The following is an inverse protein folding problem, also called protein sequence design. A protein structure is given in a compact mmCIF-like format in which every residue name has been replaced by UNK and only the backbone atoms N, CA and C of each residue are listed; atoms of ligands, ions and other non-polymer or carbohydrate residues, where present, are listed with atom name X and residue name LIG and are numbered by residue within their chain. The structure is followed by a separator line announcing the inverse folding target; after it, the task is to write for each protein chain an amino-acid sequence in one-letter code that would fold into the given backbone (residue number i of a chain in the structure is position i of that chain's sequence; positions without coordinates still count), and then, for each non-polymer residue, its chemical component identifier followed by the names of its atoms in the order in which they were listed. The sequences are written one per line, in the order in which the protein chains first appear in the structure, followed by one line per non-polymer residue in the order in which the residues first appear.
data_IF_150711034924
#
_entry.id   IF_150711034924
#
_cell.length_a   1.000
_cell.length_b   1.000
_cell.length_c   1.000
_cell.angle_alpha   90.00
_cell.angle_beta   90.00
_cell.angle_gamma   90.00
#
_symmetry.space_group_name_H-M   'P 1'
#
loop_
_entity.id
_entity.type
_entity.pdbx_description
1 polymer ?
#
# COMPACT_ATOMS: atom_id res chain seq x y z
N UNK A 1 47.09 -32.57 38.55
CA UNK A 1 47.36 -30.55 38.33
C UNK A 1 46.28 -29.97 38.12
N UNK A 2 45.82 -29.70 38.64
CA UNK A 2 45.16 -28.42 38.88
C UNK A 2 45.68 -27.50 38.09
N UNK A 3 44.72 -26.31 37.39
CA UNK A 3 44.12 -25.44 38.34
C UNK A 3 43.51 -24.65 37.04
N UNK A 4 42.08 -24.00 37.01
CA UNK A 4 41.24 -22.53 37.63
C UNK A 4 41.39 -21.91 37.21
N UNK A 5 40.30 -21.54 36.82
CA UNK A 5 39.79 -19.75 36.62
C UNK A 5 40.45 -18.94 35.16
N UNK A 6 39.59 -18.36 34.91
CA UNK A 6 38.24 -17.02 34.90
C UNK A 6 37.35 -16.82 34.13
N UNK A 7 36.33 -16.30 34.43
CA UNK A 7 35.10 -15.65 34.19
C UNK A 7 35.36 -14.56 33.63
N UNK A 8 34.65 -13.99 32.62
CA UNK A 8 34.22 -12.25 32.99
C UNK A 8 34.14 -12.04 31.21
N UNK A 9 32.91 -11.63 30.70
CA UNK A 9 31.87 -10.73 30.88
C UNK A 9 30.50 -10.67 30.28
N UNK A 10 29.91 -10.77 30.64
CA UNK A 10 28.74 -10.35 30.20
C UNK A 10 28.64 -8.88 30.03
N UNK A 11 28.55 -8.32 28.67
CA UNK A 11 28.17 -6.79 28.08
C UNK A 11 26.66 -6.94 27.19
N UNK A 12 25.78 -6.84 28.99
CA UNK A 12 24.19 -6.46 28.54
C UNK A 12 24.08 -5.21 27.56
N UNK A 13 24.34 -5.54 26.05
CA UNK A 13 23.74 -4.14 25.93
C UNK A 13 22.56 -3.88 25.69
N UNK A 14 21.54 -3.19 26.53
CA UNK A 14 20.47 -2.56 26.83
C UNK A 14 20.33 -1.40 25.45
N UNK A 15 19.31 -2.40 24.90
CA UNK A 15 18.11 -2.05 23.77
C UNK A 15 17.93 -0.83 25.04
N UNK A 16 17.66 0.57 24.49
CA UNK A 16 16.58 1.70 24.61
C UNK A 16 15.23 1.49 24.36
N UNK A 17 14.72 0.52 25.10
CA UNK A 17 13.19 0.20 24.57
C UNK A 17 12.44 1.61 24.64
N UNK A 18 12.34 2.19 23.37
CA UNK A 18 11.10 3.53 23.17
C UNK A 18 10.05 3.16 24.01
N UNK A 19 9.67 4.13 24.91
CA UNK A 19 8.65 4.00 25.55
C UNK A 19 7.25 4.12 24.57
N UNK A 20 6.67 3.89 23.82
CA UNK A 20 5.58 3.61 23.21
C UNK A 20 4.42 4.06 24.09
N UNK A 21 4.34 4.51 25.46
CA UNK A 21 2.80 4.59 26.03
C UNK A 21 2.37 6.07 25.23
N UNK A 22 2.09 5.86 23.53
CA UNK A 22 0.65 6.80 23.32
C UNK A 22 -0.59 6.24 23.91
N UNK A 23 -0.90 7.12 24.37
CA UNK A 23 -2.40 7.41 24.86
C UNK A 23 -3.04 6.17 24.38
N UNK A 24 -3.86 5.38 24.03
CA UNK A 24 -5.06 4.98 23.83
C UNK A 24 -6.19 5.43 24.01
N UNK A 25 -6.21 6.93 23.70
CA UNK A 25 -7.16 7.86 23.71
C UNK A 25 -8.04 7.08 22.33
N UNK A 26 -9.75 6.87 22.61
CA UNK A 26 -10.26 6.60 21.87
C UNK A 26 -10.97 7.85 20.60
N UNK A 27 -9.91 8.38 19.97
CA UNK A 27 -10.24 9.40 19.27
C UNK A 27 -11.49 8.67 17.70
N UNK A 28 -12.52 8.93 18.34
CA UNK A 28 -13.70 8.76 17.49
C UNK A 28 -13.24 10.08 16.28
N UNK A 29 -13.03 9.42 15.23
CA UNK A 29 -13.46 10.22 14.09
C UNK A 29 -13.90 11.37 14.34
N UNK A 30 -13.92 12.50 14.85
CA UNK A 30 -14.77 13.60 14.66
C UNK A 30 -15.88 13.64 13.40
N UNK A 31 -17.12 13.57 14.52
CA UNK A 31 -18.41 13.17 13.57
C UNK A 31 -18.60 14.39 12.31
N UNK A 32 -18.75 14.26 11.42
CA UNK A 32 -18.80 15.13 10.20
C UNK A 32 -19.14 16.53 10.94
N UNK A 33 -18.34 17.27 10.73
CA UNK A 33 -18.96 18.74 11.09
C UNK A 33 -19.75 19.27 9.80
N UNK A 34 -21.11 20.08 10.38
CA UNK A 34 -21.94 20.86 9.78
C UNK A 34 -21.61 21.73 8.53
N UNK A 35 -20.16 21.84 8.51
CA UNK A 35 -19.39 22.52 7.23
C UNK A 35 -19.91 22.24 5.83
N UNK A 36 -20.02 20.59 6.07
CA UNK A 36 -20.28 19.86 4.70
C UNK A 36 -21.97 19.93 4.00
N UNK A 37 -22.42 20.62 4.97
CA UNK A 37 -24.14 20.69 4.58
C UNK A 37 -24.56 21.45 3.69
N UNK A 38 -23.82 22.87 3.34
CA UNK A 38 -23.95 24.02 2.99
C UNK A 38 -23.02 23.98 1.00
N UNK A 39 -22.50 22.88 0.94
CA UNK A 39 -22.28 22.78 -0.56
C UNK A 39 -23.00 21.60 -1.03
N UNK A 40 -24.52 21.82 -0.55
CA UNK A 40 -25.48 21.23 -1.47
C UNK A 40 -25.81 21.13 -2.86
N UNK A 41 -25.22 21.25 -3.44
CA UNK A 41 -26.49 21.47 -5.25
C UNK A 41 -25.36 21.42 -6.19
N UNK A 42 -24.19 21.45 -6.44
CA UNK A 42 -23.35 21.30 -7.78
C UNK A 42 -22.30 19.77 -7.25
N UNK A 43 -22.40 19.11 -9.21
CA UNK A 43 -21.57 18.12 -9.50
C UNK A 43 -19.97 18.68 -9.10
N UNK A 44 -19.48 20.10 -9.54
CA UNK A 44 -18.26 20.47 -9.86
C UNK A 44 -17.49 20.00 -8.00
N UNK A 45 -18.22 20.87 -6.90
CA UNK A 45 -17.74 21.09 -5.56
C UNK A 45 -17.51 19.34 -5.34
N UNK A 46 -18.76 18.47 -5.21
CA UNK A 46 -18.26 17.21 -5.10
C UNK A 46 -17.26 16.82 -5.77
N UNK A 47 -16.55 17.17 -6.70
CA UNK A 47 -15.58 16.91 -7.81
C UNK A 47 -14.15 17.26 -7.13
N UNK A 48 -14.52 18.86 -6.87
CA UNK A 48 -13.18 19.52 -6.34
C UNK A 48 -12.66 18.35 -4.71
N UNK A 49 -14.03 18.29 -3.70
CA UNK A 49 -13.40 17.90 -2.43
C UNK A 49 -12.77 16.20 -2.89
N UNK A 50 -13.12 15.33 -3.93
CA UNK A 50 -12.70 13.82 -3.79
C UNK A 50 -11.62 14.18 -4.51
N UNK A 51 -11.39 15.21 -5.42
CA UNK A 51 -9.79 15.65 -5.34
C UNK A 51 -8.98 15.43 -4.27
N UNK A 52 -9.37 16.71 -3.71
CA UNK A 52 -8.33 17.33 -2.50
C UNK A 52 -8.47 16.02 -1.80
N UNK A 53 -9.29 15.02 -1.17
CA UNK A 53 -9.22 14.23 -0.56
C UNK A 53 -8.15 12.42 -1.48
N UNK A 54 -8.64 12.78 -2.71
CA UNK A 54 -7.57 11.77 -3.04
C UNK A 54 -5.84 12.54 -3.14
N UNK A 55 -5.72 13.79 -3.67
CA UNK A 55 -4.30 14.00 -2.86
C UNK A 55 -4.18 14.37 -1.79
N UNK A 56 -4.60 14.35 -0.63
CA UNK A 56 -4.23 14.05 0.51
C UNK A 56 -4.19 12.43 1.16
N UNK A 57 -4.50 11.46 0.53
CA UNK A 57 -4.30 10.57 0.51
C UNK A 57 -2.79 9.97 -0.16
N UNK A 58 -2.15 10.53 -1.08
CA UNK A 58 -1.32 10.35 -1.82
C UNK A 58 -0.20 10.97 -0.96
N UNK A 59 -0.37 12.19 -0.53
CA UNK A 59 0.69 12.30 0.36
C UNK A 59 1.06 11.77 1.44
N UNK A 60 -0.19 11.41 2.21
CA UNK A 60 -0.15 9.98 3.37
C UNK A 60 1.33 9.23 2.80
N UNK A 61 0.55 8.32 1.63
CA UNK A 61 1.05 6.88 1.39
C UNK A 61 2.68 7.59 0.89
N UNK A 62 3.15 8.70 -0.17
CA UNK A 62 4.26 9.08 0.07
C UNK A 62 4.62 9.42 1.24
N UNK A 63 4.59 9.92 2.24
CA UNK A 63 5.12 9.78 3.54
C UNK A 63 5.09 8.45 4.46
N UNK A 64 4.69 7.53 3.83
CA UNK A 64 4.53 6.39 4.31
C UNK A 64 5.88 5.20 3.65
N UNK A 65 6.26 6.77 2.72
CA UNK A 65 7.53 5.24 1.89
C UNK A 65 7.13 5.12 0.29
N UNK A 66 5.92 5.54 0.18
CA UNK A 66 5.02 5.07 -1.61
C UNK A 66 5.99 6.05 -2.41
N UNK A 67 6.31 5.40 -3.62
CA UNK A 67 7.29 6.31 -4.36
C UNK A 67 6.20 7.01 -5.50
N UNK A 68 5.53 8.18 -4.24
CA UNK A 68 5.01 8.99 -5.09
C UNK A 68 5.05 10.11 -4.99
N UNK A 69 5.03 11.47 -6.49
CA UNK A 69 5.44 12.70 -6.06
C UNK A 69 4.04 13.48 -5.83
N UNK A 70 4.62 14.54 -4.93
CA UNK A 70 3.20 15.45 -4.23
C UNK A 70 3.40 16.36 -3.07
N UNK A 71 3.41 17.23 -3.57
CA UNK A 71 3.57 18.49 -2.59
C UNK A 71 2.39 18.68 -1.71
N UNK A 72 1.97 17.79 -0.82
CA UNK A 72 1.11 18.40 -0.03
C UNK A 72 1.33 18.37 1.34
N UNK A 73 1.15 19.36 1.73
CA UNK A 73 1.53 20.13 3.30
C UNK A 73 0.32 18.92 4.41
N UNK A 74 1.11 18.27 4.89
CA UNK A 74 0.52 17.56 6.16
C UNK A 74 0.60 18.09 7.01
N UNK A 75 1.04 19.01 7.64
CA UNK A 75 1.20 20.01 8.55
C UNK A 75 -0.07 20.14 9.34
N UNK A 76 -0.11 19.78 10.83
CA UNK A 76 -1.07 19.86 11.52
C UNK A 76 -2.02 18.65 11.75
N UNK A 77 -1.95 17.68 10.93
CA UNK A 77 -2.76 16.65 10.60
C UNK A 77 -2.62 14.93 11.08
N UNK A 78 -3.07 14.76 11.81
CA UNK A 78 -2.73 13.63 12.02
C UNK A 78 -2.83 12.23 11.36
N UNK A 79 -1.86 11.61 11.62
CA UNK A 79 -1.42 10.73 10.75
C UNK A 79 -2.76 9.51 10.59
N UNK A 80 -3.14 8.77 9.49
CA UNK A 80 -3.98 8.14 8.84
C UNK A 80 -3.63 6.67 9.81
N UNK A 81 -4.43 5.55 10.05
CA UNK A 81 -3.98 4.32 10.42
C UNK A 81 -3.48 3.75 9.14
N UNK A 82 -2.18 3.14 8.59
CA UNK A 82 -1.69 2.77 7.64
C UNK A 82 -2.61 1.57 6.60
N UNK A 83 -3.40 0.60 7.47
CA UNK A 83 -4.55 -0.29 7.31
C UNK A 83 -5.19 0.11 6.33
N UNK A 84 -6.14 1.21 6.72
CA UNK A 84 -7.19 2.06 6.26
C UNK A 84 -6.67 2.44 4.66
N UNK A 85 -5.49 3.17 5.09
CA UNK A 85 -5.00 4.03 3.61
C UNK A 85 -4.66 3.01 2.73
N UNK A 86 -4.09 2.20 3.30
CA UNK A 86 -3.19 0.95 1.60
C UNK A 86 -4.90 0.36 1.32
N UNK A 87 -6.05 0.24 2.36
CA UNK A 87 -7.36 -0.57 1.72
C UNK A 87 -7.61 0.44 0.94
N UNK A 88 -7.92 1.79 0.91
CA UNK A 88 -8.48 3.03 0.41
C UNK A 88 -7.71 3.47 -0.60
N UNK A 89 -6.30 3.28 -0.78
CA UNK A 89 -5.38 3.05 -1.89
C UNK A 89 -5.61 2.56 -3.19
N UNK A 90 -6.03 1.21 -2.74
CA UNK A 90 -6.35 0.16 -3.36
C UNK A 90 -7.57 0.39 -3.90
N UNK A 91 -8.72 1.40 -4.10
CA UNK A 91 -9.69 1.82 -4.96
C UNK A 91 -9.42 3.15 -5.69
N UNK A 92 -8.44 4.22 -5.47
CA UNK A 92 -7.69 4.66 -6.05
C UNK A 92 -6.72 4.02 -7.05
N UNK A 93 -5.99 3.31 -7.26
CA UNK A 93 -5.32 2.50 -8.01
C UNK A 93 -5.96 2.20 -9.32
N UNK A 94 -7.09 2.08 -9.36
CA UNK A 94 -8.50 1.50 -10.45
C UNK A 94 -8.16 2.27 -11.68
N UNK A 95 -8.18 4.08 -10.77
CA UNK A 95 -8.29 5.13 -11.84
C UNK A 95 -6.43 5.76 -11.87
N UNK A 96 -6.11 5.48 -11.30
CA UNK A 96 -4.50 6.18 -11.10
C UNK A 96 -3.43 5.28 -11.64
N UNK A 97 -2.75 5.18 -12.96
CA UNK A 97 -1.70 4.22 -13.03
C UNK A 97 -0.28 4.01 -11.75
N UNK A 98 -0.39 5.95 -11.20
CA UNK A 98 1.13 6.12 -10.41
C UNK A 98 0.55 5.21 -9.32
N UNK A 99 -0.49 5.60 -8.83
CA UNK A 99 -0.64 4.24 -7.27
C UNK A 99 -0.92 3.15 -7.64
N UNK A 100 -1.11 2.40 -9.16
CA UNK A 100 -1.07 1.19 -9.05
C UNK A 100 0.47 0.94 -8.75
N UNK A 101 1.18 1.45 -9.92
CA UNK A 101 2.98 0.68 -9.68
C UNK A 101 3.83 1.47 -8.11
N UNK A 102 3.15 1.87 -7.60
CA UNK A 102 3.47 2.15 -6.15
C UNK A 102 3.12 1.68 -4.65
N UNK A 103 2.06 1.20 -4.98
CA UNK A 103 1.76 0.06 -4.23
C UNK A 103 1.98 -1.13 -3.59
N UNK A 104 2.85 -1.87 -4.59
CA UNK A 104 3.57 -3.00 -4.37
C UNK A 104 4.75 -2.21 -3.48
N UNK A 105 5.27 -1.46 -3.85
CA UNK A 105 6.77 -0.82 -3.39
C UNK A 105 6.54 -0.38 -1.78
N UNK A 106 4.83 0.14 -1.17
CA UNK A 106 4.76 0.47 0.24
C UNK A 106 4.35 -0.98 0.55
N UNK A 107 3.59 -1.93 -0.02
CA UNK A 107 3.69 -3.23 0.94
C UNK A 107 4.89 -4.04 0.89
N UNK A 108 5.44 -3.75 0.43
CA UNK A 108 7.31 -4.21 0.68
C UNK A 108 7.61 -3.40 1.24
N UNK A 109 7.78 -2.37 1.89
CA UNK A 109 8.80 -1.52 2.45
C UNK A 109 8.19 -0.98 4.10
N UNK A 110 6.65 -1.42 4.16
CA UNK A 110 5.95 -1.39 5.39
C UNK A 110 5.57 -2.78 6.08
N UNK A 111 6.25 -3.88 5.07
CA UNK A 111 5.55 -5.28 5.34
C UNK A 111 5.69 -5.78 7.02
N UNK A 112 6.70 -5.29 7.66
CA UNK A 112 6.84 -5.10 9.15
C UNK A 112 6.03 -4.27 9.74
N UNK A 113 5.67 -3.02 9.61
CA UNK A 113 4.37 -2.32 10.05
C UNK A 113 3.04 -2.46 9.86
N UNK A 114 3.09 -3.48 8.59
CA UNK A 114 1.47 -3.98 8.91
C UNK A 114 0.86 -5.22 9.84
N UNK A 115 -0.05 -5.06 10.26
CA UNK A 115 -0.88 -5.66 10.48
C UNK A 115 -2.05 -6.25 9.18
N UNK A 116 -1.21 -7.41 9.05
CA UNK A 116 -1.72 -8.54 7.54
C UNK A 116 -3.25 -9.19 8.20
N UNK A 117 -3.25 -9.12 8.89
CA UNK A 117 -4.32 -9.45 9.91
C UNK A 117 -5.69 -8.69 9.59
N UNK A 118 -5.25 -7.40 10.28
CA UNK A 118 -6.11 -6.36 10.02
C UNK A 118 -6.44 -6.16 8.83
N UNK A 119 -5.46 -5.52 7.75
CA UNK A 119 -5.12 -5.31 6.37
C UNK A 119 -6.42 -6.29 5.46
N UNK A 120 -6.18 -7.00 5.76
CA UNK A 120 -7.29 -8.77 4.82
C UNK A 120 -8.44 -8.12 5.50
N UNK A 121 -8.98 -8.71 6.90
CA UNK A 121 -10.56 -7.85 7.72
C UNK A 121 -10.85 -6.41 6.73
N UNK A 122 -10.12 -5.60 6.94
CA UNK A 122 -10.92 -4.51 6.32
C UNK A 122 -10.45 -4.31 4.61
N UNK A 123 -9.82 -4.99 3.96
CA UNK A 123 -9.99 -5.32 1.96
C UNK A 123 -10.97 -5.84 2.29
N UNK A 124 -11.62 -7.05 2.66
CA UNK A 124 -12.70 -7.76 2.88
C UNK A 124 -14.08 -6.96 3.04
N UNK A 125 -14.26 -6.16 4.30
CA UNK A 125 -15.42 -5.76 4.16
C UNK A 125 -15.40 -4.47 3.58
N UNK A 126 -14.56 -3.85 2.82
CA UNK A 126 -14.60 -3.45 1.13
C UNK A 126 -15.15 -3.52 -0.02
N UNK A 127 -14.99 -5.20 0.08
CA UNK A 127 -14.66 -5.77 -0.73
C UNK A 127 -13.55 -5.60 -1.90
N UNK A 128 -12.70 -5.45 -1.72
CA UNK A 128 -11.05 -4.98 -2.06
C UNK A 128 -10.48 -6.32 -1.82
N UNK A 129 -10.70 -7.60 -1.47
CA UNK A 129 -9.93 -8.43 -0.59
C UNK A 129 -9.17 -9.52 -2.00
N UNK A 130 -10.13 -9.42 -3.23
CA UNK A 130 -9.37 -9.81 -4.59
C UNK A 130 -7.70 -8.50 -4.69
N UNK A 131 -8.48 -7.50 -4.70
CA UNK A 131 -7.09 -6.41 -5.34
C UNK A 131 -6.24 -6.52 -3.98
N UNK A 132 -6.58 -6.55 -3.38
CA UNK A 132 -5.08 -6.27 -1.93
C UNK A 132 -4.60 -7.76 -2.43
N UNK A 133 -5.24 -9.09 -2.45
CA UNK A 133 -4.00 -10.26 -2.89
C UNK A 133 -3.27 -10.23 -3.92
N UNK A 134 -4.18 -9.95 -5.13
CA UNK A 134 -2.90 -9.12 -6.49
C UNK A 134 -2.01 -8.11 -5.80
N UNK A 135 -2.04 -7.12 -5.54
CA UNK A 135 -0.88 -6.30 -4.76
C UNK A 135 -0.07 -7.06 -3.85
N UNK A 136 -0.10 -7.96 -3.21
CA UNK A 136 0.76 -8.38 -1.75
C UNK A 136 1.60 -9.38 -3.13
N UNK A 137 0.69 -10.28 -3.77
CA UNK A 137 1.20 -11.60 -4.84
C UNK A 137 2.19 -11.01 -5.61
N UNK A 138 2.06 -9.57 -6.08
CA UNK A 138 2.55 -8.68 -6.99
C UNK A 138 4.19 -8.25 -6.11
N UNK A 139 3.81 -7.90 -5.32
CA UNK A 139 4.93 -7.61 -3.52
C UNK A 139 6.03 -8.51 -3.96
N UNK A 140 5.30 -9.98 -3.63
CA UNK A 140 6.14 -10.82 -3.29
C UNK A 140 6.96 -11.55 -4.42
N UNK A 141 6.27 -11.14 -5.19
CA UNK A 141 7.37 -11.43 -6.55
C UNK A 141 7.99 -10.87 -7.05
N UNK A 142 8.23 -9.38 -6.90
CA UNK A 142 8.75 -8.63 -6.77
C UNK A 142 10.46 -8.59 -5.81
N UNK A 143 9.80 -8.87 -4.58
CA UNK A 143 11.19 -8.93 -3.77
C UNK A 143 11.20 -9.90 -3.00
N UNK A 144 10.71 -11.05 -3.15
CA UNK A 144 11.09 -12.46 -2.60
C UNK A 144 10.20 -12.60 -1.65
N UNK A 145 9.32 -11.94 -1.10
CA UNK A 145 9.10 -11.95 0.42
C UNK A 145 8.05 -12.59 0.88
N UNK A 146 8.37 -14.05 1.68
CA UNK A 146 7.50 -14.86 1.87
C UNK A 146 5.95 -14.49 2.91
N UNK A 147 5.75 -13.63 3.16
CA UNK A 147 5.28 -12.88 4.38
C UNK A 147 3.83 -12.71 3.13
N UNK A 148 4.36 -11.57 2.37
CA UNK A 148 3.51 -11.05 1.33
C UNK A 148 2.90 -12.31 0.79
N UNK A 149 3.46 -13.29 0.45
CA UNK A 149 3.17 -14.59 -0.71
C UNK A 149 1.80 -15.22 0.56
N UNK A 150 2.25 -15.45 1.32
CA UNK A 150 1.44 -16.47 2.33
C UNK A 150 0.31 -15.14 2.31
N UNK A 151 0.08 -14.16 2.77
CA UNK A 151 -1.14 -12.92 3.34
C UNK A 151 -2.08 -13.33 1.41
N UNK A 152 -0.91 -12.98 0.45
CA UNK A 152 -1.82 -13.16 -0.69
C UNK A 152 -2.43 -14.33 -1.01
N UNK A 153 -1.87 -15.82 -0.61
CA UNK A 153 -2.55 -17.13 -0.78
C UNK A 153 -3.89 -16.85 -0.13
N UNK A 154 -3.84 -16.66 1.09
CA UNK A 154 -5.43 -16.71 2.15
C UNK A 154 -6.28 -15.79 1.39
N UNK A 155 -5.77 -14.84 0.27
CA UNK A 155 -7.05 -13.94 -0.59
C UNK A 155 -7.45 -14.99 -1.69
N UNK A 156 -6.90 -16.09 -2.05
CA UNK A 156 -6.95 -16.67 -3.20
C UNK A 156 -8.51 -17.13 -3.65
N UNK A 157 -9.45 -16.41 -4.67
CA UNK A 157 -10.24 -17.30 -4.91
C UNK A 157 -10.47 -18.71 -5.24
N UNK A 158 -11.11 -19.58 -4.47
CA UNK A 158 -11.04 -20.78 -4.57
C UNK A 158 -11.63 -21.30 -6.06
N UNK A 159 -12.38 -20.62 -7.03
CA UNK A 159 -12.94 -20.66 -7.68
C UNK A 159 -12.51 -19.61 -9.16
N UNK A 160 -12.12 -19.82 -10.52
CA UNK A 160 -11.58 -18.91 -11.44
C UNK A 160 -12.26 -17.92 -11.60
N UNK A 161 -12.42 -16.44 -11.50
CA UNK A 161 -13.53 -15.52 -11.80
C UNK A 161 -13.14 -15.07 -13.38
N UNK A 162 -14.02 -14.65 -13.48
CA UNK A 162 -14.09 -13.82 -15.04
C UNK A 162 -13.10 -12.58 -14.98
N UNK A 163 -12.22 -12.33 -16.22
CA UNK A 163 -11.29 -11.34 -16.26
C UNK A 163 -12.18 -10.34 -15.89
N UNK A 164 -11.68 -9.22 -15.75
CA UNK A 164 -12.48 -7.96 -15.23
C UNK A 164 -11.07 -6.56 -15.19
N UNK A 165 -11.47 -5.59 -16.50
CA UNK A 165 -10.86 -4.41 -16.57
C UNK A 165 -10.55 -3.89 -14.96
N UNK A 166 -8.77 -4.00 -15.22
CA UNK A 166 -8.53 -3.44 -13.79
C UNK A 166 -8.65 -1.73 -13.52
N UNK A 167 -8.27 -0.79 -14.79
CA UNK A 167 -8.68 0.15 -14.85
C UNK A 167 -10.18 0.42 -14.45
N UNK A 168 -10.97 1.41 -14.24
CA UNK A 168 -12.11 2.02 -14.35
C UNK A 168 -12.39 3.01 -15.54
N UNK A 169 -11.53 3.42 -15.96
CA UNK A 169 -11.45 4.66 -17.19
C UNK A 169 -12.12 4.22 -17.96
N UNK A 170 -12.63 5.04 -19.12
CA UNK A 170 -13.43 4.28 -20.50
C UNK A 170 -11.89 4.22 -21.41
N UNK A 171 -11.82 2.69 -21.65
CA UNK A 171 -10.34 2.36 -22.18
C UNK A 171 -11.45 2.28 -23.64
N UNK A 172 -10.72 2.81 -25.19
CA UNK A 172 -11.04 2.86 -26.12
C UNK A 172 -10.49 1.41 -26.80
N UNK A 173 -11.04 1.38 -27.66
CA UNK A 173 -10.58 0.26 -29.07
C UNK A 173 -9.03 -0.41 -28.79
N UNK A 174 -8.04 0.43 -28.72
CA UNK A 174 -6.60 0.12 -28.76
C UNK A 174 -6.51 0.09 -27.57
N UNK A 175 -6.82 0.44 -26.30
CA UNK A 175 -6.53 0.33 -24.96
C UNK A 175 -6.46 -0.87 -24.86
N UNK A 176 -7.91 -1.58 -24.99
CA UNK A 176 -8.03 -3.05 -24.75
C UNK A 176 -7.44 -4.02 -25.44
N UNK A 177 -7.31 -3.78 -26.52
CA UNK A 177 -5.91 -4.46 -27.47
C UNK A 177 -4.83 -4.70 -26.28
N UNK A 178 -4.21 -3.33 -26.10
CA UNK A 178 -3.33 -3.58 -25.85
C UNK A 178 -2.96 -4.06 -24.68
N UNK A 179 -3.85 -4.11 -23.33
CA UNK A 179 -4.47 -4.67 -22.32
C UNK A 179 -3.96 -5.93 -22.56
N UNK A 180 -4.78 -6.61 -23.72
CA UNK A 180 -4.57 -8.02 -23.60
C UNK A 180 -3.45 -8.66 -23.99
N UNK A 181 -2.85 -7.64 -24.53
CA UNK A 181 -1.12 -8.26 -24.71
C UNK A 181 -0.08 -8.01 -23.53
N UNK A 182 -0.60 -6.87 -23.02
CA UNK A 182 0.09 -6.13 -22.07
C UNK A 182 0.01 -6.66 -20.25
N UNK A 183 -0.89 -6.89 -20.39
CA UNK A 183 -1.67 -7.93 -18.79
C UNK A 183 -0.49 -8.33 -18.46
N UNK A 184 0.20 -8.48 -17.05
CA UNK A 184 1.16 -9.57 -16.07
C UNK A 184 0.30 -10.81 -15.90
N UNK A 185 1.18 -11.80 -16.60
CA UNK A 185 0.64 -13.55 -15.72
C UNK A 185 -0.11 -13.32 -14.19
N UNK A 186 0.56 -12.39 -13.31
CA UNK A 186 0.14 -12.27 -11.88
C UNK A 186 -1.05 -11.43 -11.96
N UNK A 187 -1.89 -10.46 -12.63
CA UNK A 187 -2.68 -10.00 -12.76
C UNK A 187 -3.87 -10.52 -13.25
N UNK A 188 -3.63 -11.85 -14.38
CA UNK A 188 -4.37 -12.83 -15.05
C UNK A 188 -4.68 -14.07 -14.15
N UNK A 189 -3.91 -14.25 -13.35
CA UNK A 189 -4.02 -14.85 -11.85
C UNK A 189 -5.10 -14.94 -10.88
N UNK A 190 -5.17 -13.21 -10.95
CA UNK A 190 -5.97 -12.76 -10.14
C UNK A 190 -7.17 -12.00 -10.95
N UNK A 191 -7.47 -12.55 -11.93
CA UNK A 191 -8.78 -11.94 -12.94
C UNK A 191 -8.50 -10.91 -13.48
N UNK A 192 -7.50 -9.71 -13.57
CA UNK A 192 -7.55 -9.36 -13.91
C UNK A 192 -7.00 -8.49 -15.16
N UNK A 193 -7.44 -7.36 -15.97
CA UNK A 193 -6.98 -7.11 -17.52
C UNK A 193 -6.66 -5.40 -17.03
N UNK A 194 -5.35 -5.50 -17.64
CA UNK A 194 -4.90 -4.54 -17.47
C UNK A 194 -3.37 -3.91 -18.68
N UNK A 195 -3.93 -2.42 -18.85
CA UNK A 195 -2.88 -2.12 -19.98
C UNK A 195 -1.39 -1.46 -19.45
N UNK A 196 -1.16 -2.22 -18.26
CA UNK A 196 0.56 -2.10 -17.63
C UNK A 196 1.10 -3.52 -17.50
N UNK A 197 2.13 -3.52 -18.00
CA UNK A 197 3.17 -4.33 -18.40
C UNK A 197 4.33 -4.90 -17.01
N UNK A 198 4.59 -6.06 -16.75
CA UNK A 198 5.65 -6.25 -15.87
C UNK A 198 6.55 -5.62 -15.13
N UNK A 199 6.89 -4.84 -16.42
CA UNK A 199 8.74 -3.69 -16.62
C UNK A 199 8.30 -2.84 -16.28
N UNK A 200 6.58 -2.15 -16.07
CA UNK A 200 6.21 -1.20 -15.47
C UNK A 200 6.47 -1.18 -13.59
N UNK A 201 6.74 -2.17 -13.16
CA UNK A 201 6.12 -2.55 -11.60
C UNK A 201 7.95 -2.59 -11.60
N UNK A 202 8.61 -3.74 -12.63
CA UNK A 202 9.81 -4.11 -11.82
C UNK A 202 10.74 -2.92 -11.66
N UNK A 203 10.45 -1.92 -13.00
CA UNK A 203 11.31 -0.40 -12.71
C UNK A 203 10.89 0.21 -11.74
N UNK A 204 9.65 0.81 -11.40
CA UNK A 204 9.51 1.57 -10.26
C UNK A 204 9.96 0.45 -8.72
N UNK A 205 9.90 -0.71 -9.04
CA UNK A 205 10.46 -1.73 -7.96
C UNK A 205 12.32 -1.80 -7.27
N UNK A 206 12.48 -1.27 -8.90
CA UNK A 206 14.18 -1.35 -9.14
C UNK A 206 14.69 -0.27 -7.92
N UNK A 207 14.17 0.67 -8.59
CA UNK A 207 14.60 2.15 -8.32
C UNK A 207 14.26 2.37 -6.95
N UNK A 208 13.13 2.10 -6.32
CA UNK A 208 12.82 2.00 -4.85
C UNK A 208 13.76 0.94 -3.93
N UNK A 209 14.15 0.18 -4.51
CA UNK A 209 15.74 -1.10 -4.30
C UNK A 209 16.82 0.20 -3.98
N UNK A 210 16.80 0.68 -4.80
CA UNK A 210 18.34 1.34 -5.23
C UNK A 210 18.22 2.77 -4.17
N UNK A 211 17.09 3.37 -3.78
CA UNK A 211 16.89 4.36 -2.76
C UNK A 211 17.47 3.85 -1.58
N UNK A 212 16.77 2.70 -1.39
CA UNK A 212 16.80 2.34 0.50
C UNK A 212 18.28 1.68 0.17
N UNK A 213 18.99 1.13 -0.50
CA UNK A 213 20.26 0.49 -0.47
C UNK A 213 21.11 2.30 -0.30
N UNK A 214 21.21 2.85 -1.12
CA UNK A 214 21.88 4.29 -0.69
C UNK A 214 21.43 5.02 0.55
N UNK A 215 20.30 4.87 1.17
CA UNK A 215 19.99 5.56 2.54
C UNK A 215 20.74 4.68 3.54
N UNK A 216 20.40 3.38 3.30
CA UNK A 216 21.84 2.43 4.55
C UNK A 216 22.80 2.63 4.13
N UNK A 217 23.12 2.83 3.27
CA UNK A 217 25.24 3.05 3.09
C UNK A 217 25.38 4.68 3.61
N UNK A 218 24.61 5.66 3.94
CA UNK A 218 24.96 6.87 4.05
C UNK A 218 24.61 7.27 5.19
N UNK A 219 23.93 6.10 6.21
CA UNK A 219 24.06 5.97 7.61
C UNK A 219 24.65 5.33 8.60
#
# INVERSE_FOLDING_TARGET
MLLSHEARGRKTDRNPRLDTRICNTGLRWPRREPLIRAVSGDGKSRRILKTVEDDLKRAWLAHYGAPLYGESTLSGRAAPELERLVVDALGLSRRDPSMTRALPVLLWRRRGDLDMAKLVRLAQAKRRGRMLGFFLDLAARLSGDRRLRSAASALRPSSPRPSTNFFTNRQGALARILADQNTPPVARAWGYRMNMGMDAFESMFAKAKATEREALLAS
#
